data_IF_217676026567
#
_entry.id   IF_217676026567
#
_cell.length_a   1.000
_cell.length_b   1.000
_cell.length_c   1.000
_cell.angle_alpha   90.00
_cell.angle_beta   90.00
_cell.angle_gamma   90.00
#
_symmetry.space_group_name_H-M   'P 1'
#
loop_
_entity.id
_entity.type
_entity.pdbx_description
1 polymer ?
#
# COMPACT_ATOMS: atom_id res chain seq x y z
N UNK A 1 23.13 -66.81 -2.30
CA UNK A 1 22.33 -66.46 -3.59
C UNK A 1 22.60 -64.71 -3.60
N UNK A 2 24.18 -63.97 -3.59
CA UNK A 2 24.19 -62.47 -3.07
C UNK A 2 24.13 -62.04 -4.80
N UNK A 3 23.47 -61.40 -5.63
CA UNK A 3 22.88 -60.52 -6.36
C UNK A 3 23.97 -59.04 -6.36
N UNK A 4 24.87 -59.23 -7.03
CA UNK A 4 26.42 -58.10 -6.69
C UNK A 4 25.27 -56.81 -7.90
N UNK A 5 24.87 -56.11 -7.61
CA UNK A 5 24.83 -54.78 -8.10
C UNK A 5 25.71 -54.04 -8.61
N UNK A 6 26.62 -54.57 -9.85
CA UNK A 6 27.86 -53.65 -10.26
C UNK A 6 27.39 -52.76 -10.94
N UNK A 7 26.56 -51.35 -10.54
CA UNK A 7 26.48 -50.33 -11.42
C UNK A 7 27.77 -49.58 -11.00
N UNK A 8 28.32 -49.28 -12.32
CA UNK A 8 29.61 -48.65 -13.27
C UNK A 8 28.98 -47.12 -13.20
N UNK A 9 29.39 -46.16 -12.40
CA UNK A 9 29.16 -44.88 -12.72
C UNK A 9 29.81 -43.80 -13.59
N UNK A 10 29.13 -43.93 -14.83
CA UNK A 10 30.25 -43.27 -15.95
C UNK A 10 30.62 -42.26 -16.11
N UNK A 11 30.61 -41.24 -14.37
CA UNK A 11 31.27 -39.76 -14.88
C UNK A 11 31.57 -39.45 -12.79
N UNK A 12 32.51 -40.37 -12.95
CA UNK A 12 33.06 -39.46 -11.25
C UNK A 12 33.00 -38.05 -11.04
N UNK A 13 32.08 -37.62 -10.47
CA UNK A 13 32.19 -36.10 -9.91
C UNK A 13 33.48 -35.78 -9.91
N UNK A 14 34.91 -34.89 -10.29
CA UNK A 14 35.88 -34.81 -10.25
C UNK A 14 35.44 -33.37 -9.21
N UNK A 15 35.59 -33.40 -7.82
CA UNK A 15 35.33 -32.44 -6.78
C UNK A 15 36.78 -31.51 -7.03
N UNK A 16 36.73 -30.34 -7.53
CA UNK A 16 38.20 -29.86 -7.81
C UNK A 16 38.20 -29.18 -5.86
N UNK A 17 39.00 -29.63 -5.11
CA UNK A 17 39.23 -29.76 -3.72
C UNK A 17 40.30 -28.00 -4.07
N UNK A 18 39.59 -27.04 -4.11
CA UNK A 18 40.20 -25.63 -4.01
C UNK A 18 40.85 -26.01 -2.27
N UNK A 19 41.88 -25.58 -2.48
CA UNK A 19 42.39 -25.25 -0.36
C UNK A 19 41.60 -24.64 0.08
N UNK A 20 41.51 -24.85 1.17
CA UNK A 20 40.35 -24.02 2.33
C UNK A 20 41.12 -22.95 2.86
N UNK A 21 40.10 -21.64 2.05
CA UNK A 21 40.38 -20.51 2.33
C UNK A 21 40.54 -19.97 3.79
N UNK A 22 41.16 -19.38 4.27
CA UNK A 22 41.75 -19.01 5.44
C UNK A 22 40.57 -17.81 6.19
N UNK A 23 40.40 -17.99 7.31
CA UNK A 23 39.44 -16.87 7.74
C UNK A 23 39.44 -15.43 7.60
N UNK A 24 40.82 -14.67 7.27
CA UNK A 24 41.36 -14.01 7.07
C UNK A 24 40.99 -13.38 5.10
N UNK A 25 41.02 -14.77 4.70
CA UNK A 25 40.69 -14.84 3.49
C UNK A 25 39.14 -14.61 3.16
N UNK A 26 38.61 -15.50 3.69
CA UNK A 26 37.13 -15.38 3.54
C UNK A 26 36.54 -14.30 4.13
N UNK A 27 37.13 -13.11 5.46
CA UNK A 27 36.86 -11.81 5.42
C UNK A 27 37.17 -10.95 4.40
N UNK A 28 37.96 -10.84 3.63
CA UNK A 28 38.19 -10.17 2.44
C UNK A 28 37.59 -10.16 1.34
N UNK A 29 37.67 -11.87 1.16
CA UNK A 29 36.54 -11.94 -0.17
C UNK A 29 35.06 -11.62 -0.08
N UNK A 30 34.92 -11.63 1.28
CA UNK A 30 33.77 -11.37 2.02
C UNK A 30 33.43 -9.44 1.90
N UNK A 31 34.51 -8.69 2.46
CA UNK A 31 34.46 -7.08 2.22
C UNK A 31 34.30 -6.87 0.68
N UNK A 32 35.24 -7.51 0.29
CA UNK A 32 35.28 -7.46 -2.19
C UNK A 32 34.04 -7.85 -2.24
N UNK A 33 33.57 -8.58 -2.00
CA UNK A 33 32.06 -9.24 -2.61
C UNK A 33 31.17 -8.45 -1.88
N UNK A 34 30.86 -7.41 -0.86
CA UNK A 34 30.42 -6.64 -0.39
C UNK A 34 30.53 -5.62 -0.81
N UNK A 35 31.90 -4.89 -1.35
CA UNK A 35 32.28 -3.38 -2.14
C UNK A 35 31.34 -4.10 -3.63
N UNK A 36 31.39 -5.21 -4.09
CA UNK A 36 31.18 -5.38 -5.83
C UNK A 36 29.55 -5.25 -5.60
N UNK A 37 29.30 -6.02 -4.68
CA UNK A 37 27.72 -5.73 -4.56
C UNK A 37 27.00 -4.47 -4.47
N UNK A 38 27.92 -4.07 -3.69
CA UNK A 38 27.32 -2.24 -3.70
C UNK A 38 27.24 -1.49 -4.36
N UNK A 39 28.51 -1.71 -5.08
CA UNK A 39 28.49 -0.78 -6.44
C UNK A 39 27.41 -1.34 -7.30
N UNK A 40 27.62 -2.66 -7.56
CA UNK A 40 26.45 -3.13 -8.79
C UNK A 40 25.14 -2.57 -8.36
N UNK A 41 24.84 -2.81 -7.06
CA UNK A 41 23.51 -2.09 -6.95
C UNK A 41 23.33 -0.46 -7.05
N UNK A 42 24.52 0.57 -6.60
CA UNK A 42 24.65 1.49 -6.61
C UNK A 42 24.38 2.19 -8.29
N UNK A 43 25.23 1.57 -9.04
CA UNK A 43 24.50 1.38 -10.20
C UNK A 43 23.53 1.28 -11.04
N UNK A 44 22.38 0.02 -10.30
CA UNK A 44 21.64 -0.23 -10.45
C UNK A 44 20.72 0.96 -10.02
N UNK A 45 20.52 1.71 -8.65
CA UNK A 45 19.80 2.72 -8.43
C UNK A 45 19.76 3.97 -8.85
N UNK A 46 20.75 3.86 -9.97
CA UNK A 46 21.34 5.67 -10.66
C UNK A 46 20.50 5.12 -11.81
N UNK A 47 20.02 4.02 -12.69
CA UNK A 47 19.23 3.31 -13.71
C UNK A 47 17.39 3.14 -13.29
N UNK A 48 16.70 4.10 -14.23
CA UNK A 48 15.75 4.78 -14.10
C UNK A 48 14.53 3.31 -13.66
N UNK A 49 14.07 3.45 -12.22
CA UNK A 49 12.85 3.02 -11.45
C UNK A 49 12.81 1.28 -11.97
N UNK A 50 13.44 0.31 -12.22
CA UNK A 50 13.68 -0.93 -12.40
C UNK A 50 13.82 -1.63 -10.99
N UNK A 51 13.65 -1.33 -9.72
CA UNK A 51 13.88 -1.98 -8.85
C UNK A 51 13.10 -3.32 -8.54
N UNK A 52 11.72 -2.91 -9.23
CA UNK A 52 10.64 -4.34 -9.44
C UNK A 52 11.11 -5.53 -10.13
N UNK A 53 11.98 -5.22 -11.17
CA UNK A 53 12.42 -6.28 -12.37
C UNK A 53 13.46 -6.59 -11.83
N UNK A 54 14.67 -5.97 -10.93
CA UNK A 54 15.80 -6.94 -10.75
C UNK A 54 15.39 -7.61 -9.46
N UNK A 55 14.19 -7.33 -8.48
CA UNK A 55 13.60 -8.07 -7.66
C UNK A 55 13.36 -9.20 -7.98
N UNK A 56 12.84 -9.54 -9.18
CA UNK A 56 12.01 -10.42 -9.41
C UNK A 56 12.90 -10.80 -10.72
N UNK A 57 13.68 -11.00 -11.46
CA UNK A 57 14.58 -11.04 -11.86
C UNK A 57 15.83 -12.24 -11.42
N UNK A 58 15.98 -11.58 -10.00
CA UNK A 58 17.03 -12.33 -9.06
C UNK A 58 17.01 -13.65 -8.69
N UNK A 59 15.87 -14.35 -8.38
CA UNK A 59 15.68 -15.51 -7.77
C UNK A 59 15.66 -15.60 -6.60
N UNK A 60 16.24 -14.76 -5.86
CA UNK A 60 15.97 -14.39 -4.36
C UNK A 60 14.66 -14.59 -3.42
N UNK A 61 14.48 -15.44 -2.29
CA UNK A 61 13.38 -15.32 -1.23
C UNK A 61 13.39 -13.78 -0.63
N UNK A 62 12.19 -13.26 -0.99
CA UNK A 62 11.94 -11.62 0.29
C UNK A 62 12.82 -11.65 1.38
N UNK A 63 12.88 -12.82 2.27
CA UNK A 63 13.55 -12.81 2.93
C UNK A 63 15.03 -12.82 3.14
N UNK A 64 15.54 -13.22 2.00
CA UNK A 64 17.05 -13.19 1.87
C UNK A 64 17.45 -11.56 1.03
N UNK A 65 16.67 -11.16 0.76
CA UNK A 65 16.12 -9.66 -0.42
C UNK A 65 16.07 -8.74 1.27
N UNK A 66 15.65 -9.06 1.91
CA UNK A 66 15.33 -7.87 3.21
C UNK A 66 17.06 -8.23 3.70
N UNK A 67 17.29 -9.21 4.33
CA UNK A 67 18.65 -9.68 4.65
C UNK A 67 19.66 -8.80 3.97
N UNK A 68 19.64 -9.65 3.11
CA UNK A 68 20.90 -8.73 1.80
C UNK A 68 20.97 -7.16 2.12
N UNK A 69 19.63 -6.47 2.14
CA UNK A 69 19.21 -4.73 2.38
C UNK A 69 19.76 -4.62 3.42
N UNK A 70 19.29 -5.10 4.73
CA UNK A 70 19.15 -4.69 5.69
C UNK A 70 20.83 -5.11 6.40
N UNK A 71 22.11 -5.79 5.41
CA UNK A 71 23.32 -5.84 5.58
C UNK A 71 23.98 -4.90 4.72
N UNK A 72 23.60 -3.83 3.67
CA UNK A 72 24.02 -3.23 2.76
C UNK A 72 23.82 -1.54 3.50
N UNK A 73 22.48 -1.67 3.86
CA UNK A 73 21.89 -0.42 3.85
C UNK A 73 21.88 0.34 4.98
N UNK A 74 22.13 -0.54 6.18
CA UNK A 74 21.99 -0.08 7.78
C UNK A 74 23.44 -0.61 8.08
N UNK A 75 23.96 0.73 8.73
CA UNK A 75 24.92 1.17 9.46
C UNK A 75 25.05 -0.20 10.78
N UNK A 76 25.39 -1.02 11.40
CA UNK A 76 25.15 -1.93 12.13
C UNK A 76 25.37 -0.90 13.69
N UNK A 77 25.08 -1.58 14.64
CA UNK A 77 24.67 -0.80 15.35
C UNK A 77 26.12 -0.20 16.06
N UNK A 78 26.99 -1.23 16.35
CA UNK A 78 28.43 -0.98 16.37
C UNK A 78 28.71 0.11 15.39
N UNK A 79 28.96 -0.04 14.29
CA UNK A 79 29.70 1.08 13.75
C UNK A 79 29.19 2.38 13.50
N UNK A 80 27.74 2.23 14.07
CA UNK A 80 26.64 3.53 14.30
C UNK A 80 27.65 4.29 15.47
N UNK A 81 27.46 3.23 16.52
CA UNK A 81 27.88 3.73 17.77
C UNK A 81 29.31 4.44 18.03
N UNK A 82 30.59 3.53 17.01
CA UNK A 82 31.53 4.13 16.55
C UNK A 82 32.01 5.35 15.91
N UNK A 83 30.88 5.53 14.88
CA UNK A 83 30.78 6.79 13.96
C UNK A 83 30.52 8.32 15.12
N UNK A 84 29.41 7.88 16.08
CA UNK A 84 28.65 8.62 16.43
C UNK A 84 30.13 9.47 17.52
N UNK A 85 30.60 8.31 18.13
CA UNK A 85 31.62 8.83 18.99
C UNK A 85 32.81 9.30 18.75
N UNK A 86 32.81 8.87 17.58
CA UNK A 86 34.50 9.59 16.43
C UNK A 86 33.93 11.22 16.22
N UNK A 87 32.56 11.33 15.43
CA UNK A 87 32.30 12.86 16.16
C UNK A 87 32.23 13.59 16.79
N UNK A 88 31.59 13.11 18.43
CA UNK A 88 31.65 13.23 19.53
C UNK A 88 33.17 13.64 19.78
N UNK A 89 33.95 13.30 19.27
CA UNK A 89 35.01 13.58 20.12
C UNK A 89 36.01 14.45 19.47
N UNK A 90 35.72 14.84 17.84
CA UNK A 90 36.45 15.61 17.17
C UNK A 90 35.32 17.01 17.60
N UNK A 91 34.09 17.05 18.10
CA UNK A 91 33.32 17.71 18.43
C UNK A 91 33.69 18.52 19.50
N UNK A 92 34.36 17.65 20.76
CA UNK A 92 35.25 17.91 22.02
C UNK A 92 36.74 18.71 21.79
N UNK A 93 37.28 18.15 20.69
CA UNK A 93 38.30 18.78 20.60
C UNK A 93 38.19 19.82 19.59
N UNK A 94 36.83 20.73 19.29
CA UNK A 94 37.13 21.86 18.87
C UNK A 94 37.02 22.00 17.03
N UNK A 95 36.64 20.83 16.70
CA UNK A 95 36.61 20.53 15.39
C UNK A 95 35.05 21.42 14.56
N UNK A 96 35.23 22.66 13.99
CA UNK A 96 34.01 22.78 13.03
C UNK A 96 34.47 22.48 11.86
N UNK A 97 33.36 21.89 11.04
CA UNK A 97 33.82 21.33 9.74
C UNK A 97 33.93 22.56 8.91
N UNK A 98 34.79 22.67 8.03
CA UNK A 98 35.42 23.99 7.00
C UNK A 98 33.85 24.00 6.02
N UNK A 99 33.34 24.90 5.97
CA UNK A 99 32.41 25.48 4.60
C UNK A 99 33.24 25.39 3.75
N UNK A 100 32.98 24.77 2.57
CA UNK A 100 34.15 24.58 1.68
C UNK A 100 33.42 25.58 0.30
N UNK A 101 32.19 26.70 0.80
CA UNK A 101 32.13 27.36 -0.13
C UNK A 101 32.30 28.93 0.40
N UNK A 102 32.66 29.89 -0.36
CA UNK A 102 32.77 31.65 0.17
C UNK A 102 31.59 31.97 0.50
N UNK A 103 31.73 33.05 1.19
CA UNK A 103 30.21 34.12 2.13
C UNK A 103 30.30 35.30 0.12
N UNK A 104 28.69 34.66 0.03
CA UNK A 104 28.03 35.58 -1.16
C UNK A 104 28.44 36.33 -1.36
N UNK A 105 28.90 37.58 -1.22
CA UNK A 105 29.21 38.70 -1.04
C UNK A 105 30.36 38.64 -1.72
N UNK A 106 31.42 37.69 -1.65
CA UNK A 106 32.34 37.71 -2.52
C UNK A 106 32.56 37.03 -3.80
N UNK A 107 31.44 37.13 -4.31
CA UNK A 107 31.19 36.52 -5.46
C UNK A 107 30.43 37.91 -6.97
N UNK A 108 31.09 38.25 -8.05
CA UNK A 108 30.31 39.17 -8.43
C UNK A 108 29.59 38.50 -9.66
N UNK A 109 28.30 38.57 -9.86
CA UNK A 109 27.05 38.34 -10.97
C UNK A 109 25.77 39.09 -10.82
N UNK A 110 25.41 39.60 -11.90
CA UNK A 110 24.00 40.02 -11.97
C UNK A 110 22.92 39.10 -11.15
N UNK A 111 22.60 39.90 -10.05
CA UNK A 111 21.81 38.67 -8.87
C UNK A 111 20.41 38.98 -9.12
N UNK A 112 20.13 40.46 -9.92
CA UNK A 112 18.53 40.46 -10.12
C UNK A 112 17.72 39.76 -11.27
N UNK A 113 18.86 39.75 -12.46
CA UNK A 113 18.73 38.86 -13.53
C UNK A 113 18.82 37.59 -12.94
N UNK A 114 19.40 36.98 -12.33
CA UNK A 114 20.18 35.60 -11.55
C UNK A 114 18.38 35.04 -11.59
N UNK A 115 17.79 35.88 -10.07
CA UNK A 115 16.56 35.51 -9.80
C UNK A 115 15.24 35.47 -10.35
N UNK A 116 14.70 36.98 -11.65
CA UNK A 116 13.79 36.27 -12.39
C UNK A 116 14.24 35.37 -13.09
N UNK A 117 15.10 34.41 -13.38
CA UNK A 117 15.25 33.52 -14.15
C UNK A 117 14.53 32.30 -13.41
N UNK A 118 15.20 32.41 -11.90
CA UNK A 118 14.59 30.97 -10.98
C UNK A 118 13.23 31.20 -10.95
N UNK A 119 12.59 32.95 -10.84
CA UNK A 119 11.36 32.41 -10.44
C UNK A 119 10.30 32.37 -11.71
N UNK A 120 11.06 32.66 -12.89
CA UNK A 120 10.01 31.99 -14.02
C UNK A 120 10.49 30.23 -14.38
N UNK A 121 11.24 30.05 -13.51
CA UNK A 121 10.99 27.85 -13.56
C UNK A 121 9.83 27.11 -12.74
N UNK A 122 9.33 26.46 -13.96
CA UNK A 122 8.46 25.83 -13.30
C UNK A 122 8.72 24.83 -12.01
N UNK A 123 7.43 24.56 -11.46
CA UNK A 123 7.89 23.79 -10.05
C UNK A 123 7.82 22.11 -10.44
N UNK A 124 9.19 22.15 -9.79
CA UNK A 124 9.94 20.90 -10.09
C UNK A 124 10.55 20.59 -10.96
N UNK A 125 11.18 21.44 -11.64
CA UNK A 125 12.18 21.14 -12.74
C UNK A 125 13.39 20.95 -12.80
N UNK A 126 14.50 20.41 -12.70
CA UNK A 126 15.22 19.89 -12.81
C UNK A 126 16.58 21.52 -12.86
N UNK A 127 17.24 22.20 -12.10
CA UNK A 127 17.63 23.21 -12.04
C UNK A 127 19.63 22.64 -12.58
N UNK A 128 20.45 22.92 -13.73
CA UNK A 128 21.21 22.65 -13.81
C UNK A 128 22.12 24.11 -13.28
N UNK A 129 22.63 23.53 -12.19
CA UNK A 129 23.34 24.50 -11.37
C UNK A 129 24.91 25.32 -11.70
N UNK A 130 25.40 24.32 -12.35
CA UNK A 130 26.92 24.07 -13.33
C UNK A 130 26.65 25.09 -14.61
N UNK A 131 25.37 24.75 -15.26
CA UNK A 131 25.17 25.71 -16.53
C UNK A 131 24.93 27.36 -15.89
N UNK A 132 24.08 27.15 -14.97
CA UNK A 132 23.82 29.27 -14.25
C UNK A 132 24.62 29.55 -14.35
N UNK A 133 25.52 28.88 -13.17
CA UNK A 133 27.08 29.22 -13.42
C UNK A 133 27.70 29.96 -14.13
N UNK A 134 28.27 29.09 -15.16
CA UNK A 134 28.70 29.58 -16.45
C UNK A 134 27.67 30.46 -17.00
N UNK A 135 26.15 30.84 -17.16
CA UNK A 135 25.91 31.55 -17.66
C UNK A 135 25.69 33.43 -17.26
N UNK A 136 25.66 33.21 -16.20
CA UNK A 136 26.05 34.16 -15.29
C UNK A 136 27.63 34.24 -14.87
N UNK A 137 28.16 34.21 -15.47
CA UNK A 137 30.47 34.66 -15.47
C UNK A 137 30.19 34.45 -14.09
N UNK A 138 30.16 33.77 -12.72
CA UNK A 138 30.29 34.36 -11.72
C UNK A 138 31.75 34.13 -11.10
N UNK A 139 32.30 35.39 -10.93
CA UNK A 139 34.07 35.54 -10.71
C UNK A 139 33.81 35.79 -9.25
N UNK A 140 34.90 35.25 -8.47
CA UNK A 140 34.79 35.26 -7.01
C UNK A 140 35.80 37.03 -7.03
N UNK A 141 36.48 37.22 -5.80
CA UNK A 141 36.96 38.42 -5.61
C UNK A 141 38.50 38.42 -6.46
N UNK A 142 38.95 37.11 -6.73
CA UNK A 142 40.38 37.17 -7.89
C UNK A 142 40.34 37.34 -9.36
N UNK A 143 38.53 37.29 -9.59
CA UNK A 143 38.18 37.45 -11.16
C UNK A 143 38.39 36.07 -11.88
N UNK A 144 38.53 35.23 -10.95
CA UNK A 144 38.42 34.00 -11.34
C UNK A 144 37.11 33.33 -11.38
N UNK A 145 36.89 32.24 -12.25
CA UNK A 145 35.61 31.27 -12.24
C UNK A 145 35.53 30.23 -11.30
N UNK A 146 34.92 30.12 -9.93
CA UNK A 146 35.15 29.46 -9.05
C UNK A 146 34.96 27.85 -9.48
N UNK A 147 35.63 26.28 -8.79
CA UNK A 147 35.27 25.55 -8.96
C UNK A 147 34.13 24.89 -8.91
N UNK A 148 33.50 25.47 -7.70
CA UNK A 148 32.46 25.36 -7.11
C UNK A 148 30.79 26.18 -7.05
N UNK A 149 31.20 27.10 -8.47
CA UNK A 149 30.47 28.16 -8.71
C UNK A 149 28.75 27.78 -8.57
N UNK A 150 28.40 26.35 -9.42
CA UNK A 150 27.20 26.51 -8.99
C UNK A 150 26.08 26.01 -7.92
N UNK A 151 27.49 25.60 -7.04
CA UNK A 151 27.08 25.01 -5.11
C UNK A 151 26.78 26.42 -4.90
N UNK A 152 27.56 27.55 -4.81
CA UNK A 152 27.66 28.85 -4.52
C UNK A 152 25.89 29.54 -4.50
N UNK A 153 25.87 29.33 -6.00
CA UNK A 153 24.02 29.77 -6.42
C UNK A 153 22.90 28.82 -5.66
N UNK A 154 23.42 27.64 -5.56
CA UNK A 154 22.18 26.76 -4.95
C UNK A 154 21.88 26.95 -3.39
N UNK A 155 22.99 27.26 -2.30
CA UNK A 155 22.87 27.76 -1.64
C UNK A 155 22.27 29.17 -1.26
N UNK A 156 22.47 30.10 -1.74
CA UNK A 156 21.78 31.72 -2.18
C UNK A 156 20.69 31.97 -2.15
N UNK A 157 19.72 30.93 -3.08
CA UNK A 157 18.20 30.48 -3.49
C UNK A 157 17.95 29.54 -2.10
N UNK A 158 17.95 29.99 -1.30
CA UNK A 158 16.74 29.55 -0.17
C UNK A 158 15.29 29.46 -0.50
N UNK A 159 15.48 28.75 -1.83
CA UNK A 159 14.27 27.60 -2.23
C UNK A 159 14.75 26.82 -1.25
N UNK A 160 14.02 27.07 -0.51
CA UNK A 160 13.56 25.64 0.85
C UNK A 160 12.86 24.40 -0.10
N UNK A 161 13.81 23.86 -0.61
CA UNK A 161 13.77 22.69 -1.05
C UNK A 161 12.54 22.31 0.08
N UNK A 162 11.85 21.38 -0.23
CA UNK A 162 10.45 20.95 1.12
C UNK A 162 11.08 20.12 1.91
N UNK A 163 11.76 21.08 3.10
CA UNK A 163 12.74 20.31 3.95
C UNK A 163 12.04 19.34 4.90
N UNK A 164 11.95 17.88 4.74
CA UNK A 164 11.43 17.30 5.89
C UNK A 164 11.07 17.82 7.24
N UNK A 165 9.91 18.06 7.54
CA UNK A 165 9.33 18.55 8.66
C UNK A 165 10.12 17.70 9.49
N UNK A 166 11.04 18.41 10.73
CA UNK A 166 11.03 17.74 12.09
C UNK A 166 10.26 16.51 12.50
N UNK A 167 10.33 15.54 12.87
CA UNK A 167 9.53 14.64 13.01
C UNK A 167 8.94 14.95 14.50
N UNK A 168 10.02 15.98 15.07
CA UNK A 168 9.06 16.66 16.20
C UNK A 168 8.28 17.40 16.49
N UNK A 169 7.89 18.45 15.25
CA UNK A 169 7.14 19.29 14.78
C UNK A 169 5.84 18.86 14.14
N UNK A 170 6.19 17.54 13.33
CA UNK A 170 5.07 17.08 12.86
C UNK A 170 4.45 16.23 13.86
N UNK A 171 5.08 15.79 15.08
CA UNK A 171 4.77 14.88 16.12
C UNK A 171 3.18 15.80 16.87
N UNK A 172 3.72 17.02 17.11
CA UNK A 172 3.43 18.21 18.35
C UNK A 172 2.33 18.33 17.55
N UNK A 173 2.34 18.89 15.64
CA UNK A 173 1.25 19.32 15.11
C UNK A 173 0.23 18.25 15.04
N UNK A 174 -0.04 16.36 14.73
CA UNK A 174 -0.77 15.70 14.91
C UNK A 174 -1.46 15.64 16.00
N UNK A 175 -0.72 15.68 17.11
CA UNK A 175 -1.12 16.14 18.61
C UNK A 175 -2.61 16.59 18.44
N UNK A 176 -1.98 18.24 18.19
CA UNK A 176 -2.61 19.61 18.13
C UNK A 176 -4.25 19.14 17.18
N UNK A 177 -3.90 18.44 15.71
CA UNK A 177 -5.28 18.26 14.95
C UNK A 177 -5.94 17.24 15.88
N UNK A 178 -5.41 16.34 16.02
CA UNK A 178 -6.29 15.52 17.26
C UNK A 178 -6.52 15.93 18.27
N UNK A 179 -6.08 16.76 19.01
CA UNK A 179 -6.75 17.31 20.26
C UNK A 179 -8.04 18.32 20.22
N UNK A 180 -7.68 19.03 18.56
CA UNK A 180 -8.64 19.93 18.46
C UNK A 180 -9.82 19.66 17.47
N UNK A 181 -9.43 18.29 17.45
CA UNK A 181 -10.82 17.22 16.28
C UNK A 181 -10.56 17.40 14.69
N UNK A 182 -9.70 18.70 14.46
CA UNK A 182 -8.93 18.61 12.87
C UNK A 182 -9.07 17.01 12.35
N UNK A 183 -7.85 16.26 13.45
CA UNK A 183 -7.79 15.35 12.81
C UNK A 183 -8.46 13.70 13.60
N UNK A 184 -9.83 13.40 12.95
CA UNK A 184 -10.60 12.21 13.34
C UNK A 184 -9.58 10.95 13.45
N UNK A 185 -9.74 10.30 14.27
CA UNK A 185 -8.67 9.07 14.79
C UNK A 185 -9.30 7.58 15.13
N UNK A 186 -11.11 8.20 15.22
CA UNK A 186 -11.88 6.85 15.48
C UNK A 186 -12.06 6.75 16.89
N UNK A 187 -12.85 6.07 17.17
CA UNK A 187 -13.30 5.63 19.31
C UNK A 187 -12.01 4.59 19.51
N UNK A 188 -12.18 4.53 20.24
CA UNK A 188 -11.36 3.39 21.64
C UNK A 188 -12.16 2.31 21.01
N UNK A 189 -11.29 0.73 20.47
CA UNK A 189 -12.18 -0.44 20.39
C UNK A 189 -11.34 -1.44 20.95
N UNK A 190 -12.01 -2.47 21.89
CA UNK A 190 -11.34 -4.02 21.60
C UNK A 190 -10.12 -3.46 22.32
N UNK A 191 -10.44 -2.88 23.74
CA UNK A 191 -9.89 -2.78 25.50
C UNK A 191 -8.30 -4.17 25.08
N UNK A 192 -7.18 -3.75 25.00
CA UNK A 192 -6.35 -5.14 25.35
C UNK A 192 -5.04 -4.84 26.83
N UNK A 193 -4.81 -5.41 27.63
CA UNK A 193 -4.14 -4.95 28.96
C UNK A 193 -2.31 -5.83 28.66
N UNK A 194 -2.10 -5.00 28.53
CA UNK A 194 -0.73 -5.06 28.06
C UNK A 194 0.61 -4.78 29.45
N UNK A 195 1.75 -5.68 29.35
CA UNK A 195 2.76 -5.46 30.50
C UNK A 195 3.75 -4.79 30.31
N UNK A 196 3.74 -3.86 30.63
CA UNK A 196 5.31 -3.18 30.38
C UNK A 196 6.40 -2.89 31.55
N UNK A 197 7.31 -3.51 30.63
CA UNK A 197 8.93 -3.99 31.97
C UNK A 197 9.47 -2.49 31.72
N UNK A 198 9.30 -2.01 32.95
CA UNK A 198 10.76 -0.94 32.86
C UNK A 198 11.72 -1.06 33.85
N UNK A 199 12.43 -0.49 33.76
CA UNK A 199 13.84 -0.49 34.59
C UNK A 199 13.76 0.55 35.06
N UNK A 200 14.01 0.89 36.52
CA UNK A 200 13.63 2.01 37.13
C UNK A 200 15.24 2.85 37.29
N UNK A 201 15.10 4.11 37.66
CA UNK A 201 16.65 4.69 37.69
C UNK A 201 16.98 4.34 39.36
N UNK A 202 16.48 3.30 40.05
CA UNK A 202 17.25 2.22 41.27
C UNK A 202 17.33 0.93 40.44
N UNK A 203 17.93 0.61 39.31
CA UNK A 203 17.64 -1.01 38.78
C UNK A 203 16.95 -2.22 38.83
N UNK A 204 15.48 -1.60 39.58
CA UNK A 204 14.61 -2.77 39.39
C UNK A 204 14.14 -2.68 38.57
N UNK A 205 13.07 -3.75 38.15
CA UNK A 205 12.67 -4.31 37.61
C UNK A 205 10.97 -4.13 37.33
N UNK A 206 9.90 -2.58 37.22
CA UNK A 206 8.98 -2.68 37.32
C UNK A 206 8.21 -3.02 36.36
N UNK A 207 7.11 -3.79 36.77
CA UNK A 207 5.95 -4.36 36.15
C UNK A 207 4.98 -3.46 35.70
N UNK A 208 4.36 -2.47 35.08
CA UNK A 208 3.19 -2.20 34.72
C UNK A 208 2.04 -2.39 34.14
N UNK A 209 1.14 -2.92 34.46
CA UNK A 209 -0.06 -3.22 33.31
C UNK A 209 -1.02 -2.08 32.48
N UNK A 210 -0.83 -1.84 31.68
CA UNK A 210 -1.42 -0.64 31.19
C UNK A 210 -2.63 -1.17 29.92
N UNK A 211 -3.81 -0.39 29.65
CA UNK A 211 -4.41 -0.67 28.80
C UNK A 211 -4.46 0.14 27.46
N UNK A 212 -4.58 -0.98 26.39
CA UNK A 212 -4.41 -0.48 25.51
C UNK A 212 -5.30 -0.38 24.56
N UNK A 213 -5.54 0.31 23.59
CA UNK A 213 -7.51 0.01 22.76
C UNK A 213 -6.86 0.23 21.36
N UNK A 214 -7.96 -0.65 20.06
CA UNK A 214 -7.15 -0.34 18.91
C UNK A 214 -8.25 1.16 18.56
N UNK A 215 -8.54 1.07 17.64
CA UNK A 215 -9.22 2.66 16.80
C UNK A 215 -9.99 1.88 15.89
N UNK A 216 -11.41 2.51 16.02
CA UNK A 216 -12.59 2.38 14.85
C UNK A 216 -13.02 3.37 14.55
N UNK A 217 -13.06 4.02 13.24
CA UNK A 217 -13.82 5.03 13.01
C UNK A 217 -15.03 4.32 12.52
N UNK A 218 -16.36 4.57 13.48
CA UNK A 218 -17.63 4.40 12.93
C UNK A 218 -18.01 3.94 11.30
N UNK A 219 -18.85 3.63 10.88
CA UNK A 219 -19.11 2.98 9.53
C UNK A 219 -19.73 4.03 9.13
N UNK A 220 -21.00 4.34 9.75
CA UNK A 220 -21.90 5.51 9.49
C UNK A 220 -21.22 7.03 9.46
N UNK A 221 -20.33 6.98 10.52
CA UNK A 221 -19.40 7.84 9.97
C UNK A 221 -18.17 7.85 8.59
N UNK A 222 -18.21 6.91 8.12
CA UNK A 222 -17.49 6.26 6.88
C UNK A 222 -18.64 6.89 6.11
N UNK A 223 -19.13 6.44 6.03
CA UNK A 223 -20.31 6.26 4.69
C UNK A 223 -21.01 8.04 4.79
N UNK A 224 -21.10 8.67 5.86
CA UNK A 224 -21.58 10.10 5.77
C UNK A 224 -20.26 10.99 5.11
N UNK A 225 -19.14 10.90 5.67
CA UNK A 225 -18.08 11.70 5.21
C UNK A 225 -17.62 11.66 3.39
N UNK A 226 -17.86 10.05 2.85
CA UNK A 226 -17.30 9.43 1.77
C UNK A 226 -18.94 9.85 0.59
N UNK A 227 -20.05 9.98 1.58
CA UNK A 227 -21.19 10.76 0.24
C UNK A 227 -21.25 12.37 -0.01
N UNK A 228 -20.62 12.90 0.96
CA UNK A 228 -20.48 14.09 1.25
C UNK A 228 -19.34 15.05 0.47
N UNK A 229 -18.48 13.75 0.37
CA UNK A 229 -17.30 14.06 -0.58
C UNK A 229 -17.94 14.11 -1.62
N UNK A 230 -18.31 12.82 -2.68
CA UNK A 230 -18.89 12.46 -4.24
C UNK A 230 -19.93 13.32 -4.00
N UNK A 231 -20.48 14.03 -3.59
CA UNK A 231 -21.74 14.74 -4.25
C UNK A 231 -20.46 16.71 -4.24
N UNK A 232 -19.59 16.64 -3.64
CA UNK A 232 -18.68 17.90 -3.59
C UNK A 232 -18.04 17.81 -4.56
N UNK A 233 -17.23 16.72 -4.94
CA UNK A 233 -16.74 16.15 -6.48
C UNK A 233 -17.40 16.24 -7.68
N UNK A 234 -18.99 16.14 -7.47
CA UNK A 234 -19.67 15.91 -8.67
C UNK A 234 -19.84 14.71 -9.16
N UNK A 235 -18.89 13.82 -8.60
CA UNK A 235 -18.77 11.91 -9.39
C UNK A 235 -19.75 11.46 -9.39
N UNK A 236 -21.15 11.61 -8.31
CA UNK A 236 -22.56 11.02 -8.57
C UNK A 236 -23.44 11.61 -9.04
N UNK A 237 -23.90 10.17 -9.86
CA UNK A 237 -24.95 10.32 -10.66
C UNK A 237 -26.70 10.55 -9.74
N UNK A 238 -26.99 11.82 -9.65
CA UNK A 238 -28.59 11.89 -8.90
C UNK A 238 -29.90 11.71 -9.45
N UNK A 239 -30.84 11.06 -9.65
CA UNK A 239 -32.31 11.44 -9.64
C UNK A 239 -33.12 11.72 -8.79
N UNK A 240 -33.94 12.49 -9.31
CA UNK A 240 -35.25 12.87 -7.96
C UNK A 240 -35.89 11.94 -8.11
N UNK A 241 -37.37 11.47 -7.32
CA UNK A 241 -38.42 10.55 -7.38
C UNK A 241 -39.04 11.20 -8.30
N UNK A 242 -38.83 12.52 -8.78
CA UNK A 242 -39.69 13.05 -9.75
C UNK A 242 -39.14 12.83 -11.31
N UNK A 243 -38.04 13.26 -11.50
CA UNK A 243 -37.63 12.29 -12.87
C UNK A 243 -37.44 10.96 -12.40
N UNK A 244 -37.76 9.95 -12.06
CA UNK A 244 -38.02 8.32 -11.84
C UNK A 244 -39.43 8.54 -12.47
N UNK A 245 -40.27 9.18 -11.85
CA UNK A 245 -41.97 9.48 -12.19
C UNK A 245 -41.81 9.91 -13.83
N UNK A 246 -41.21 10.77 -13.81
CA UNK A 246 -41.21 11.19 -15.54
C UNK A 246 -40.59 10.86 -16.72
N UNK A 247 -39.83 9.86 -16.10
CA UNK A 247 -38.90 9.11 -17.18
C UNK A 247 -39.36 8.55 -18.39
N UNK A 248 -38.88 9.03 -19.55
CA UNK A 248 -39.24 8.64 -20.83
C UNK A 248 -39.28 6.79 -21.03
N UNK A 249 -39.77 6.17 -22.15
CA UNK A 249 -39.45 4.75 -22.36
C UNK A 249 -38.33 4.75 -23.01
N UNK A 250 -37.57 5.96 -23.74
CA UNK A 250 -36.63 5.68 -24.51
C UNK A 250 -35.28 6.28 -23.72
N UNK A 251 -35.56 7.04 -22.30
CA UNK A 251 -34.48 7.15 -21.30
C UNK A 251 -34.62 6.28 -20.53
N UNK A 252 -36.01 5.03 -20.03
CA UNK A 252 -35.71 3.91 -19.49
C UNK A 252 -34.89 3.04 -20.04
N UNK A 253 -34.89 2.55 -21.82
CA UNK A 253 -33.84 2.25 -22.55
C UNK A 253 -32.88 2.09 -22.14
N UNK A 254 -32.30 3.53 -22.37
CA UNK A 254 -30.70 3.99 -22.74
C UNK A 254 -30.03 3.51 -21.07
N UNK A 255 -30.80 4.06 -19.66
CA UNK A 255 -30.62 3.60 -18.62
C UNK A 255 -30.00 2.19 -18.34
N UNK A 256 -31.24 0.94 -19.06
CA UNK A 256 -30.83 -0.06 -18.57
C UNK A 256 -29.66 -0.67 -19.13
N UNK A 257 -29.88 -0.20 -20.77
CA UNK A 257 -28.84 -0.55 -21.40
C UNK A 257 -27.29 -0.09 -20.44
N UNK A 258 -27.00 0.79 -20.09
CA UNK A 258 -26.00 1.49 -19.17
C UNK A 258 -25.11 0.76 -17.97
N UNK A 259 -26.67 -0.03 -17.66
CA UNK A 259 -26.05 -0.31 -16.49
C UNK A 259 -26.24 -2.55 -17.04
N UNK A 260 -26.01 -2.39 -18.51
CA UNK A 260 -26.24 -3.85 -18.87
C UNK A 260 -27.63 -4.71 -18.27
N UNK A 261 -28.68 -3.96 -17.66
CA UNK A 261 -29.73 -5.16 -17.23
C UNK A 261 -30.14 -5.38 -17.88
N UNK A 262 -31.21 -6.19 -17.71
CA UNK A 262 -32.44 -6.77 -18.42
C UNK A 262 -34.23 -5.88 -17.57
N UNK A 263 -34.38 -4.98 -19.02
CA UNK A 263 -36.05 -4.22 -18.45
C UNK A 263 -36.82 -5.40 -18.19
N UNK A 264 -37.83 -4.89 -16.94
CA UNK A 264 -38.69 -5.57 -16.37
C UNK A 264 -39.91 -5.20 -17.43
N UNK A 265 -40.53 -6.45 -17.43
CA UNK A 265 -41.86 -5.86 -18.58
C UNK A 265 -42.98 -4.86 -18.15
N UNK A 266 -42.84 -5.04 -16.74
CA UNK A 266 -43.73 -4.09 -16.30
C UNK A 266 -43.15 -2.91 -15.94
N UNK A 267 -43.45 -1.45 -16.19
CA UNK A 267 -43.02 -0.34 -16.81
C UNK A 267 -42.96 0.12 -15.07
N UNK A 268 -43.86 -0.11 -14.08
CA UNK A 268 -44.03 0.46 -13.07
C UNK A 268 -42.48 -0.62 -12.08
N UNK A 269 -42.46 -2.20 -12.22
CA UNK A 269 -41.60 -2.70 -11.48
C UNK A 269 -40.05 -2.18 -12.46
N UNK A 270 -39.80 -1.87 -13.39
CA UNK A 270 -38.51 -1.42 -14.32
C UNK A 270 -38.48 -0.10 -13.49
N UNK A 271 -39.15 0.75 -13.12
CA UNK A 271 -38.74 1.96 -12.22
C UNK A 271 -38.42 1.86 -11.46
N UNK A 272 -38.99 1.20 -10.23
CA UNK A 272 -38.74 0.43 -9.29
C UNK A 272 -36.94 -0.29 -8.71
N UNK A 273 -36.65 -1.17 -9.68
CA UNK A 273 -35.12 -1.73 -9.69
C UNK A 273 -34.63 -1.12 -10.11
N UNK A 274 -34.88 -0.02 -11.64
CA UNK A 274 -33.63 1.08 -11.91
C UNK A 274 -33.41 1.82 -10.70
N UNK A 275 -34.51 2.74 -10.10
CA UNK A 275 -34.43 3.17 -8.65
C UNK A 275 -33.13 2.52 -7.49
N UNK A 276 -33.58 1.45 -7.46
CA UNK A 276 -32.96 0.74 -6.39
C UNK A 276 -31.39 0.57 -6.78
N UNK A 277 -31.22 0.06 -8.13
CA UNK A 277 -29.63 0.08 -8.59
C UNK A 277 -28.80 1.70 -8.22
N UNK A 278 -29.51 2.52 -9.18
CA UNK A 278 -29.05 4.04 -9.34
C UNK A 278 -29.35 3.85 -7.97
N UNK A 279 -29.38 4.26 -6.74
CA UNK A 279 -29.43 4.69 -5.47
C UNK A 279 -28.57 3.62 -4.36
N UNK A 280 -27.93 2.24 -5.17
CA UNK A 280 -27.25 1.39 -4.18
C UNK A 280 -26.27 1.83 -4.13
N UNK A 281 -24.98 2.00 -3.68
CA UNK A 281 -24.07 2.37 -3.68
C UNK A 281 -22.83 0.89 -3.07
N UNK A 282 -21.74 0.38 -4.05
CA UNK A 282 -20.79 -0.96 -3.71
C UNK A 282 -19.85 -0.32 -2.67
N UNK A 283 -20.02 -0.65 -1.30
CA UNK A 283 -18.75 -0.45 -0.71
C UNK A 283 -17.99 -1.67 -0.36
N UNK A 284 -16.56 -1.61 -0.66
CA UNK A 284 -15.68 -2.65 -1.09
C UNK A 284 -14.78 -2.41 0.50
N UNK A 285 -14.72 -3.66 1.17
CA UNK A 285 -14.26 -3.77 2.48
C UNK A 285 -13.12 -4.77 2.21
N UNK A 286 -11.72 -4.34 3.22
CA UNK A 286 -10.79 -5.32 2.72
C UNK A 286 -10.16 -5.33 3.79
N UNK A 287 -9.11 -6.00 4.31
CA UNK A 287 -8.44 -6.50 5.51
C UNK A 287 -6.78 -6.61 4.82
N UNK A 288 -6.30 -6.08 5.64
CA UNK A 288 -4.51 -6.37 5.41
C UNK A 288 -3.94 -6.86 6.87
N UNK A 289 -2.36 -7.32 6.27
CA UNK A 289 -1.60 -6.92 7.55
C UNK A 289 -0.45 -6.51 7.18
N UNK A 290 -0.48 -5.67 8.37
CA UNK A 290 1.11 -4.62 8.06
C UNK A 290 2.20 -4.98 8.94
N UNK A 291 2.88 -5.15 9.46
CA UNK A 291 4.10 -4.94 10.08
C UNK A 291 4.83 -3.58 10.42
N UNK A 292 4.32 -2.84 11.21
CA UNK A 292 5.17 -1.40 11.42
C UNK A 292 6.48 -1.09 12.23
N UNK A 293 7.24 -0.83 12.35
CA UNK A 293 8.33 -1.11 13.62
C UNK A 293 8.08 -2.22 14.28
N UNK A 294 8.33 -3.29 13.70
CA UNK A 294 8.20 -4.82 14.46
C UNK A 294 7.12 -4.72 15.14
N UNK A 295 5.99 -4.00 15.28
CA UNK A 295 4.54 -3.79 15.38
C UNK A 295 3.59 -4.76 14.82
N UNK A 296 2.62 -5.74 14.53
CA UNK A 296 1.81 -6.45 13.94
C UNK A 296 0.84 -5.12 14.12
N UNK A 297 -0.07 -5.05 12.88
CA UNK A 297 -1.19 -4.29 12.73
C UNK A 297 -2.38 -5.06 11.83
N UNK A 298 -3.48 -5.05 12.76
CA UNK A 298 -4.72 -5.52 11.21
C UNK A 298 -5.05 -3.94 11.07
N UNK A 299 -5.19 -3.90 9.85
CA UNK A 299 -5.66 -2.85 9.22
C UNK A 299 -7.10 -3.20 7.96
N UNK A 300 -8.16 -2.65 8.80
CA UNK A 300 -9.52 -3.12 7.81
C UNK A 300 -9.79 -1.80 6.81
N UNK A 301 -9.41 -1.59 5.99
CA UNK A 301 -9.78 -0.05 4.65
C UNK A 301 -11.16 -0.94 4.08
N UNK A 302 -11.98 0.65 3.96
CA UNK A 302 -12.88 0.79 3.06
C UNK A 302 -13.03 1.76 1.87
N UNK A 303 -13.09 1.10 0.69
CA UNK A 303 -12.88 2.07 -0.14
C UNK A 303 -14.66 2.00 -1.08
N UNK A 304 -15.03 2.75 -2.21
CA UNK A 304 -15.91 2.91 -3.18
C UNK A 304 -15.66 1.62 -3.99
N UNK A 305 -16.90 0.81 -4.98
CA UNK A 305 -16.80 0.36 -6.33
C UNK A 305 -17.16 1.49 -7.18
N UNK A 306 -16.73 1.77 -8.13
CA UNK A 306 -17.20 2.74 -9.08
C UNK A 306 -17.79 1.75 -10.33
N UNK A 307 -19.34 2.56 -10.20
CA UNK A 307 -20.58 1.98 -10.90
C UNK A 307 -21.01 2.48 -12.10
N UNK A 308 -20.98 2.49 -13.24
CA UNK A 308 -22.02 3.65 -14.35
C UNK A 308 -23.64 3.93 -14.05
N UNK A 309 -23.89 2.85 -12.82
CA UNK A 309 -25.06 3.11 -12.47
C UNK A 309 -25.18 4.11 -11.38
N UNK A 310 -24.55 4.42 -10.28
CA UNK A 310 -23.96 5.13 -9.06
C UNK A 310 -23.63 6.10 -9.42
N UNK A 311 -22.57 6.58 -10.41
CA UNK A 311 -21.45 7.53 -11.08
C UNK A 311 -21.66 8.03 -12.67
N UNK A 312 -20.99 9.32 -12.49
CA UNK A 312 -21.04 9.69 -13.92
C UNK A 312 -19.40 9.33 -14.48
N UNK A 313 -19.36 9.04 -15.85
CA UNK A 313 -18.39 8.85 -16.43
C UNK A 313 -17.75 9.68 -16.68
N UNK A 314 -16.00 9.70 -17.21
CA UNK A 314 -15.36 10.68 -17.50
C UNK A 314 -16.16 12.20 -18.97
N UNK A 315 -16.80 11.35 -19.26
CA UNK A 315 -17.36 12.12 -20.57
C UNK A 315 -18.90 12.85 -20.33
N UNK A 316 -19.46 12.08 -19.48
CA UNK A 316 -20.61 12.82 -18.51
C UNK A 316 -20.01 13.67 -17.57
N UNK A 317 -18.77 13.92 -16.82
CA UNK A 317 -18.53 14.48 -16.13
C UNK A 317 -17.88 15.87 -16.50
N UNK A 318 -17.32 15.67 -18.00
CA UNK A 318 -16.92 16.50 -18.66
C UNK A 318 -17.75 17.55 -19.54
N UNK A 319 -18.86 16.72 -19.62
CA UNK A 319 -19.98 17.82 -19.95
C UNK A 319 -21.28 18.24 -19.32
N UNK A 320 -21.21 17.88 -18.03
CA UNK A 320 -22.22 18.17 -16.85
C UNK A 320 -20.97 19.93 -16.22
N UNK A 321 -19.80 19.23 -16.28
CA UNK A 321 -18.87 20.37 -15.52
C UNK A 321 -17.82 20.87 -16.57
N UNK A 322 -18.11 21.67 -17.86
CA UNK A 322 -17.43 21.71 -18.60
C UNK A 322 -16.39 23.14 -17.92
N UNK A 323 -16.51 23.77 -17.12
CA UNK A 323 -15.81 24.57 -16.24
C UNK A 323 -14.80 24.29 -15.20
N UNK A 324 -14.99 22.68 -14.65
CA UNK A 324 -14.11 21.73 -13.91
C UNK A 324 -12.55 21.20 -14.77
N UNK A 325 -11.51 21.23 -13.86
CA UNK A 325 -11.01 20.37 -14.35
C UNK A 325 -10.90 18.96 -14.94
N UNK A 326 -10.85 18.34 -15.99
CA UNK A 326 -10.94 16.70 -15.94
C UNK A 326 -10.35 15.93 -15.55
N UNK A 327 -11.36 15.37 -14.65
CA UNK A 327 -10.70 13.84 -13.73
C UNK A 327 -10.92 12.64 -13.90
N UNK A 328 -10.32 11.67 -13.34
CA UNK A 328 -10.29 10.03 -14.10
C UNK A 328 -11.71 9.80 -12.63
N UNK A 329 -13.08 10.06 -12.98
CA UNK A 329 -14.46 9.61 -12.03
C UNK A 329 -13.82 8.19 -11.13
N UNK A 330 -13.58 7.37 -12.31
CA UNK A 330 -13.57 5.99 -11.10
C UNK A 330 -12.42 6.42 -10.55
N UNK A 331 -11.13 6.55 -10.96
CA UNK A 331 -10.17 6.90 -9.68
C UNK A 331 -10.09 7.83 -8.63
N UNK A 332 -11.21 8.30 -8.86
CA UNK A 332 -11.20 9.39 -7.68
C UNK A 332 -12.45 9.20 -6.67
N UNK A 333 -13.28 8.51 -7.32
CA UNK A 333 -14.30 7.36 -6.98
C UNK A 333 -13.57 6.20 -5.64
N UNK A 334 -12.92 5.80 -6.17
CA UNK A 334 -12.17 4.32 -5.83
C UNK A 334 -11.19 4.51 -4.61
N UNK A 335 -10.21 5.93 -5.19
CA UNK A 335 -9.10 6.73 -3.91
C UNK A 335 -9.59 7.26 -2.85
N UNK A 336 -10.66 7.02 -2.43
CA UNK A 336 -11.21 7.09 -1.04
C UNK A 336 -10.78 6.35 0.23
N UNK A 337 -9.76 5.89 0.24
CA UNK A 337 -9.33 4.53 0.93
C UNK A 337 -9.63 5.31 2.61
N UNK A 338 -10.60 4.87 3.22
CA UNK A 338 -10.69 5.11 4.72
C UNK A 338 -10.15 4.14 5.30
N UNK A 339 -9.34 4.14 6.65
CA UNK A 339 -9.16 3.44 7.51
C UNK A 339 -10.14 3.05 8.53
N UNK A 340 -10.82 1.88 8.36
CA UNK A 340 -12.01 1.44 9.16
C UNK A 340 -11.80 1.34 10.47
N UNK A 341 -10.84 -0.11 10.89
CA UNK A 341 -9.96 -0.65 12.03
C UNK A 341 -8.99 -0.22 11.91
N UNK A 342 -7.93 0.15 13.14
CA UNK A 342 -6.95 0.11 12.81
C UNK A 342 -6.50 -0.68 14.69
N UNK A 343 -5.48 -1.70 14.53
CA UNK A 343 -5.41 -2.40 15.69
C UNK A 343 -4.01 -2.91 15.64
N UNK A 344 -3.80 -3.14 17.11
CA UNK A 344 -2.18 -3.78 17.31
C UNK A 344 -2.18 -5.29 17.62
N UNK A 345 -1.56 -6.26 16.87
CA UNK A 345 -1.47 -7.40 17.48
C UNK A 345 -0.73 -7.76 18.34
N UNK A 346 -1.22 -8.49 19.49
CA UNK A 346 -0.37 -9.36 20.04
C UNK A 346 0.91 -9.82 20.16
N UNK A 347 1.17 -10.31 18.89
CA UNK A 347 2.79 -11.05 18.55
C UNK A 347 3.34 -10.27 17.80
N UNK A 348 4.39 -9.99 18.26
CA UNK A 348 5.92 -9.01 17.20
C UNK A 348 6.53 -10.48 16.50
N UNK A 349 6.24 -10.37 15.30
CA UNK A 349 7.29 -10.91 14.46
C UNK A 349 6.05 -12.49 13.87
N UNK A 350 4.69 -12.11 14.01
CA UNK A 350 4.37 -13.31 13.09
C UNK A 350 2.71 -12.80 13.21
N UNK A 351 2.42 -12.72 12.04
CA UNK A 351 0.77 -12.05 11.60
C UNK A 351 -0.21 -12.70 12.91
N UNK A 352 -1.33 -11.95 12.63
CA UNK A 352 -2.46 -11.81 13.84
C UNK A 352 -2.98 -13.35 13.46
N UNK A 353 -2.85 -13.74 14.85
CA UNK A 353 -3.80 -15.62 15.15
C UNK A 353 -5.11 -14.93 14.55
N UNK A 354 -5.97 -16.26 14.58
CA UNK A 354 -7.62 -15.97 14.46
C UNK A 354 -8.25 -15.67 15.55
N UNK A 355 -7.59 -15.70 16.63
CA UNK A 355 -8.16 -15.35 18.11
C UNK A 355 -8.01 -13.76 18.08
N UNK A 356 -7.03 -13.31 17.71
CA UNK A 356 -7.06 -12.10 17.92
C UNK A 356 -7.80 -11.28 16.74
N UNK A 357 -8.10 -11.89 15.61
CA UNK A 357 -9.12 -11.63 14.71
C UNK A 357 -10.36 -11.48 14.77
N UNK A 358 -11.05 -12.31 16.49
CA UNK A 358 -12.16 -12.63 16.84
C UNK A 358 -12.46 -11.51 17.88
N UNK A 359 -11.30 -10.83 18.30
CA UNK A 359 -11.29 -9.68 19.15
C UNK A 359 -12.53 -8.52 18.96
N UNK A 360 -12.02 -8.45 17.16
CA UNK A 360 -12.78 -7.58 16.60
C UNK A 360 -14.35 -8.31 16.18
N UNK A 361 -14.96 -9.07 16.29
CA UNK A 361 -15.94 -9.20 15.67
C UNK A 361 -17.24 -8.93 16.20
N UNK A 362 -17.56 -8.85 17.62
CA UNK A 362 -18.51 -7.80 18.20
C UNK A 362 -18.18 -6.26 17.49
N UNK A 363 -17.62 -5.60 17.58
CA UNK A 363 -17.19 -4.03 17.05
C UNK A 363 -17.92 -4.34 15.14
N UNK A 364 -17.33 -5.25 14.85
CA UNK A 364 -17.47 -5.29 13.28
C UNK A 364 -18.99 -5.36 13.22
N UNK A 365 -19.93 -6.28 14.08
CA UNK A 365 -21.42 -7.43 13.76
C UNK A 365 -22.15 -5.46 14.41
N UNK A 366 -21.59 -4.70 15.19
CA UNK A 366 -22.51 -3.37 15.34
C UNK A 366 -22.55 -2.89 14.05
N UNK A 367 -21.37 -2.53 13.39
CA UNK A 367 -21.47 -1.34 12.05
C UNK A 367 -22.30 -2.35 11.03
N UNK A 368 -22.28 -3.77 11.17
CA UNK A 368 -23.14 -4.01 10.05
C UNK A 368 -24.59 -3.81 10.36
N UNK A 369 -24.84 -3.90 11.52
CA UNK A 369 -26.41 -3.85 11.61
C UNK A 369 -27.01 -2.60 11.29
N UNK A 370 -26.31 -1.22 11.06
CA UNK A 370 -26.68 -0.16 10.10
C UNK A 370 -26.37 -0.04 8.88
N UNK A 371 -26.07 -1.01 8.26
CA UNK A 371 -25.29 -1.20 7.20
C UNK A 371 -26.64 -0.94 5.87
N UNK A 372 -27.60 -1.82 6.20
CA UNK A 372 -28.73 -1.94 5.20
C UNK A 372 -29.57 0.02 5.69
N UNK A 373 -28.74 0.23 6.61
CA UNK A 373 -29.90 1.72 6.77
C UNK A 373 -29.37 2.68 5.78
N UNK A 374 -30.45 3.25 4.93
CA UNK A 374 -30.38 4.15 4.35
C UNK A 374 -29.64 5.51 4.55
N UNK A 375 -28.78 6.02 3.84
CA UNK A 375 -28.09 7.67 4.20
C UNK A 375 -28.90 8.39 3.34
N UNK A 376 -29.58 9.90 4.53
CA UNK A 376 -30.40 10.79 3.73
C UNK A 376 -29.31 11.77 3.38
N UNK A 377 -29.80 12.36 2.61
CA UNK A 377 -29.39 13.79 2.10
C UNK A 377 -30.40 14.54 1.49
N UNK A 378 -30.83 15.73 1.18
CA UNK A 378 -31.23 16.84 0.86
C UNK A 378 -32.68 15.90 -0.45
N UNK A 379 -33.49 14.64 0.56
CA UNK A 379 -35.14 14.34 0.62
C UNK A 379 -34.45 12.48 -0.45
N UNK A 380 -32.90 12.13 -0.71
CA UNK A 380 -32.48 11.10 -1.23
C UNK A 380 -32.34 10.46 -0.39
N UNK A 381 -32.63 8.97 -0.29
CA UNK A 381 -32.39 7.72 0.45
C UNK A 381 -31.29 7.04 -0.18
N UNK A 382 -29.78 6.97 0.31
CA UNK A 382 -29.10 6.67 -0.65
C UNK A 382 -28.65 4.84 0.06
N UNK A 383 -28.81 4.06 -0.66
CA UNK A 383 -28.32 2.71 0.42
C UNK A 383 -26.83 2.33 -0.04
N UNK A 384 -26.17 2.01 0.64
CA UNK A 384 -24.95 1.11 0.33
C UNK A 384 -24.70 -0.26 0.90
N UNK A 385 -24.02 -1.19 -0.11
CA UNK A 385 -24.15 -2.76 0.12
C UNK A 385 -22.59 -2.95 0.43
N UNK A 386 -22.38 -3.79 1.06
CA UNK A 386 -21.15 -4.04 1.49
C UNK A 386 -20.63 -5.62 0.26
N UNK A 387 -19.18 -5.36 -0.12
CA UNK A 387 -18.76 -6.54 -0.59
C UNK A 387 -17.38 -6.99 -0.35
N UNK A 388 -17.14 -7.90 0.61
CA UNK A 388 -16.13 -8.36 1.00
C UNK A 388 -15.06 -8.95 0.44
N UNK A 389 -13.77 -8.43 0.43
CA UNK A 389 -12.50 -8.83 -0.91
C UNK A 389 -11.03 -9.15 -0.03
N UNK A 390 -10.73 -10.81 -0.39
CA UNK A 390 -9.68 -10.87 0.08
C UNK A 390 -8.47 -10.43 -0.87
N UNK A 391 -7.16 -9.44 -0.11
CA UNK A 391 -5.99 -9.22 -0.78
C UNK A 391 -6.58 -7.25 -1.14
N UNK A 392 -5.32 -7.29 -1.93
CA UNK A 392 -4.91 -5.86 -1.95
C UNK A 392 -5.91 -4.96 -3.26
N UNK A 393 -7.08 -5.72 -3.76
CA UNK A 393 -7.50 -5.27 -5.13
C UNK A 393 -8.55 -6.57 -5.51
N UNK A 394 -9.64 -6.08 -6.44
CA UNK A 394 -10.41 -7.03 -7.06
C UNK A 394 -9.13 -7.66 -7.76
N UNK A 395 -9.05 -8.98 -7.62
CA UNK A 395 -8.45 -10.13 -8.19
C UNK A 395 -9.84 -11.32 -8.08
N UNK A 396 -10.57 -10.63 -9.20
CA UNK A 396 -11.94 -11.48 -9.98
C UNK A 396 -11.38 -13.45 -9.41
N UNK A 397 -10.27 -13.69 -9.72
CA UNK A 397 -9.68 -15.34 -8.81
C UNK A 397 -10.02 -15.46 -7.50
N UNK A 398 -11.01 -14.40 -6.35
CA UNK A 398 -10.91 -15.17 -5.06
C UNK A 398 -11.58 -14.55 -4.22
N UNK A 399 -13.49 -14.90 -4.96
CA UNK A 399 -14.63 -14.97 -4.42
C UNK A 399 -14.40 -16.40 -3.71
N UNK A 400 -13.79 -17.31 -3.92
CA UNK A 400 -13.64 -18.07 -3.22
C UNK A 400 -11.83 -18.48 -2.95
N UNK A 401 -11.65 -19.17 -1.86
CA UNK A 401 -10.25 -19.45 -1.19
C UNK A 401 -9.35 -20.66 -2.43
N UNK A 402 -8.44 -20.08 -3.17
CA UNK A 402 -7.52 -20.96 -4.09
C UNK A 402 -7.76 -22.26 -3.52
N UNK A 403 -8.30 -23.56 -4.38
CA UNK A 403 -8.38 -24.83 -4.28
C UNK A 403 -6.86 -25.22 -5.07
N UNK A 404 -5.89 -25.56 -4.84
CA UNK A 404 -4.77 -25.77 -5.37
C UNK A 404 -4.37 -27.19 -5.62
N UNK A 405 -5.23 -27.10 -7.02
CA UNK A 405 -5.04 -28.73 -7.89
C UNK A 405 -6.26 -28.83 -7.85
N UNK A 406 -6.99 -28.75 -9.02
CA UNK A 406 -8.08 -29.63 -9.92
C UNK A 406 -8.67 -28.62 -11.11
N UNK A 407 -9.54 -29.03 -11.81
CA UNK A 407 -10.07 -28.45 -13.37
C UNK A 407 -10.94 -27.33 -12.67
N UNK A 408 -11.12 -27.06 -11.41
CA UNK A 408 -11.56 -26.05 -10.71
C UNK A 408 -11.36 -25.03 -9.51
N UNK A 409 -10.00 -24.30 -9.77
CA UNK A 409 -9.44 -24.18 -9.30
C UNK A 409 -9.55 -22.71 -8.18
N UNK A 410 -11.10 -22.51 -8.29
CA UNK A 410 -11.93 -21.56 -7.45
C UNK A 410 -13.31 -22.14 -7.18
N UNK A 411 -13.83 -21.55 -6.47
CA UNK A 411 -15.61 -21.43 -6.19
C UNK A 411 -16.15 -21.06 -6.55
N UNK A 412 -15.96 -20.15 -7.53
CA UNK A 412 -16.25 -19.40 -8.91
C UNK A 412 -17.57 -20.36 -9.81
N UNK A 413 -16.66 -21.68 -9.97
CA UNK A 413 -17.58 -22.50 -10.85
C UNK A 413 -16.88 -22.15 -12.32
N UNK A 414 -16.05 -21.62 -12.63
CA UNK A 414 -15.36 -21.44 -13.66
C UNK A 414 -13.85 -22.10 -13.97
N UNK A 415 -13.68 -23.25 -15.02
CA UNK A 415 -12.97 -24.35 -15.62
C UNK A 415 -11.55 -23.26 -15.72
N UNK A 416 -10.67 -23.95 -14.80
CA UNK A 416 -9.41 -24.06 -15.04
C UNK A 416 -8.44 -23.20 -16.39
N UNK A 417 -9.54 -23.71 -17.56
CA UNK A 417 -9.17 -23.31 -18.91
C UNK A 417 -9.67 -21.78 -19.10
N UNK A 418 -10.64 -21.59 -18.90
CA UNK A 418 -11.26 -20.23 -19.36
C UNK A 418 -11.04 -18.99 -18.03
N UNK A 419 -10.02 -19.42 -17.52
CA UNK A 419 -9.74 -18.34 -16.23
C UNK A 419 -9.13 -17.13 -17.20
N UNK A 420 -8.48 -17.63 -17.91
CA UNK A 420 -8.10 -16.14 -18.86
C UNK A 420 -8.88 -15.93 -19.81
N UNK A 421 -10.22 -15.99 -20.22
CA UNK A 421 -10.94 -15.28 -20.87
C UNK A 421 -12.43 -14.66 -19.60
N UNK A 422 -11.44 -13.20 -19.21
CA UNK A 422 -12.19 -12.30 -18.62
C UNK A 422 -13.61 -12.36 -18.93
N UNK A 423 -13.65 -12.16 -19.91
CA UNK A 423 -15.56 -12.03 -20.24
C UNK A 423 -16.48 -13.39 -19.66
N UNK A 424 -15.84 -14.04 -19.84
CA UNK A 424 -16.86 -15.38 -19.49
C UNK A 424 -16.86 -15.47 -18.07
N UNK A 425 -15.49 -15.26 -17.43
CA UNK A 425 -15.51 -15.32 -16.19
C UNK A 425 -16.09 -13.87 -14.97
N UNK A 426 -16.91 -13.26 -15.97
CA UNK A 426 -17.44 -11.95 -15.64
C UNK A 426 -19.07 -12.12 -15.86
N UNK A 427 -19.59 -13.15 -16.51
CA UNK A 427 -21.01 -13.97 -17.13
C UNK A 427 -21.15 -15.32 -15.87
N UNK A 428 -20.36 -15.86 -15.35
CA UNK A 428 -20.90 -17.12 -14.61
C UNK A 428 -21.40 -16.48 -13.33
N UNK A 429 -22.32 -16.76 -12.94
CA UNK A 429 -23.35 -16.59 -11.97
C UNK A 429 -22.61 -17.24 -10.75
N UNK A 430 -23.02 -17.27 -9.57
CA UNK A 430 -21.95 -17.78 -8.56
C UNK A 430 -23.04 -19.22 -8.00
N UNK A 431 -22.45 -19.70 -7.94
CA UNK A 431 -23.35 -20.99 -7.43
C UNK A 431 -24.07 -21.20 -5.78
N UNK A 432 -24.81 -21.61 -5.43
CA UNK A 432 -25.06 -21.73 -4.18
C UNK A 432 -24.64 -22.75 -3.58
N UNK A 433 -25.03 -22.63 -2.35
CA UNK A 433 -23.72 -23.52 -1.53
C UNK A 433 -23.61 -24.80 -1.24
N UNK A 434 -25.37 -25.64 -1.88
CA UNK A 434 -25.22 -27.14 -2.05
C UNK A 434 -24.44 -27.13 -3.28
N UNK A 435 -24.36 -26.37 -4.53
CA UNK A 435 -23.86 -26.64 -5.85
C UNK A 435 -22.23 -26.59 -5.44
N UNK A 436 -21.56 -25.64 -4.84
CA UNK A 436 -20.67 -25.33 -4.22
C UNK A 436 -19.99 -26.50 -2.97
N UNK A 437 -20.68 -27.19 -2.73
CA UNK A 437 -20.44 -28.17 -1.48
C UNK A 437 -20.16 -29.28 -2.29
N UNK A 438 -21.26 -29.88 -3.51
CA UNK A 438 -20.89 -30.59 -4.37
C UNK A 438 -19.81 -30.46 -5.38
N UNK A 439 -19.52 -29.42 -5.68
CA UNK A 439 -18.46 -29.32 -6.48
C UNK A 439 -17.02 -29.69 -5.30
N UNK A 440 -16.62 -29.20 -4.16
CA UNK A 440 -15.90 -29.47 -3.81
C UNK A 440 -15.53 -30.41 -3.31
N UNK A 441 -16.78 -31.55 -2.80
CA UNK A 441 -16.87 -32.92 -2.69
C UNK A 441 -16.64 -33.61 -4.04
N UNK A 442 -16.88 -33.13 -4.87
CA UNK A 442 -16.37 -33.98 -6.24
C UNK A 442 -14.76 -33.96 -6.90
N UNK A 443 -14.07 -33.23 -6.14
CA UNK A 443 -12.77 -32.79 -6.86
C UNK A 443 -11.68 -33.97 -6.42
N UNK A 444 -11.18 -34.32 -7.16
CA UNK A 444 -10.02 -35.80 -7.18
C UNK A 444 -8.97 -35.54 -5.87
N UNK A 445 -9.17 -34.42 -5.39
CA UNK A 445 -8.31 -33.96 -4.08
C UNK A 445 -9.10 -34.83 -2.98
N UNK A 446 -10.13 -34.76 -2.87
CA UNK A 446 -11.22 -34.97 -1.68
C UNK A 446 -11.02 -36.84 -1.89
N UNK A 447 -11.12 -37.19 -2.83
CA UNK A 447 -11.21 -38.48 -3.29
C UNK A 447 -10.16 -39.12 -2.83
N UNK A 448 -8.89 -38.52 -3.42
CA UNK A 448 -7.49 -38.97 -2.88
C UNK A 448 -7.03 -38.85 -1.45
N UNK A 449 -7.78 -37.69 -0.32
CA UNK A 449 -7.95 -37.77 0.42
C UNK A 449 -9.24 -38.74 1.62
N UNK A 450 -9.97 -39.36 1.03
CA UNK A 450 -10.73 -40.35 0.96
C UNK A 450 -9.80 -41.61 0.94
N UNK A 451 -9.57 -41.85 0.23
CA UNK A 451 -8.55 -43.25 0.16
C UNK A 451 -7.04 -43.25 1.09
N UNK A 452 -7.15 -42.19 1.18
CA UNK A 452 -6.06 -42.04 2.07
C UNK A 452 -4.79 -41.94 1.49
N UNK A 453 -4.53 -41.62 0.36
CA UNK A 453 -3.51 -41.46 -0.86
C UNK A 453 -3.00 -39.84 -0.48
N UNK A 454 -3.52 -39.13 0.23
CA UNK A 454 -2.74 -37.61 0.81
C UNK A 454 -3.48 -37.39 2.33
N UNK A 455 -2.11 -36.94 2.78
CA UNK A 455 -1.90 -37.48 4.41
C UNK A 455 -1.91 -35.20 4.38
N UNK A 456 -2.78 -34.56 4.68
CA UNK A 456 -2.90 -33.35 4.65
C UNK A 456 -1.72 -32.74 5.95
N UNK A 457 -1.40 -33.41 7.11
CA UNK A 457 -0.58 -33.03 7.64
C UNK A 457 0.77 -33.83 7.89
N UNK A 458 1.33 -34.55 6.77
CA UNK A 458 2.68 -35.09 6.39
C UNK A 458 3.93 -33.87 6.41
N UNK A 459 3.74 -32.78 6.46
CA UNK A 459 4.59 -31.92 6.42
C UNK A 459 4.61 -31.21 8.15
N UNK A 460 3.48 -31.28 9.00
CA UNK A 460 3.58 -30.83 10.17
C UNK A 460 4.55 -31.01 10.93
N UNK A 461 5.14 -30.32 11.44
CA UNK A 461 6.41 -30.80 12.66
C UNK A 461 5.30 -31.64 13.74
N UNK A 462 5.42 -32.51 14.05
CA UNK A 462 4.98 -32.94 15.49
C UNK A 462 5.97 -32.01 16.24
N UNK A 463 5.19 -31.01 17.53
CA UNK A 463 5.55 -30.40 18.80
C UNK A 463 5.76 -31.65 19.73
#
# INVERSE_FOLDING_TARGET
MEKNLNIKFENPIKVSLSPLKTPEQKRKEFERNLKETKQKMDDAFTDVGEDIHVFLASGKSFNQYTRDRMSTSFESKKSASKRVLSRLNKEKSGYKPKKHHGKFDNYKFDKDLFLQEIQQNPAGSTINWSLLARKYDIKSKNGTTPKNAGQVLKENIKISLPTKRPAKNLKTDIKRKVSSGELYIGVPVAPKSIVKTKITDAGTLNQEKEQIYGRKIPMQHIRKSALEHQIQSGTLRFFTDEEYINISDQELRSRFLRIQESIPENRENAISFLKSLERTRSIKLWHDHSDILNHSYVCFMLSWLYDTANYLTNQEYMEKYPERRPINVQAEVEKTKNLYIWTISQILNAGCKDEEQMTYVETRLEDLKDIDTPIEHDNYKIQDCLRLFSGDGPARQFEGGQQRGGNYPCLCGVHAEEHTNLLHCFQVSPQDLDDRCRLATSSNSLRKLKEGCLNPFQNLKKR
#
